data_IF_338800902542
#
_entry.id   IF_338800902542
#
_cell.length_a   1.000
_cell.length_b   1.000
_cell.length_c   1.000
_cell.angle_alpha   90.00
_cell.angle_beta   90.00
_cell.angle_gamma   90.00
#
_symmetry.space_group_name_H-M   'P 1'
#
loop_
_entity.id
_entity.type
_entity.pdbx_description
1 polymer ?
#
# COMPACT_ATOMS: atom_id res chain seq x y z
N UNK A 1 -19.55 -59.41 42.18
CA UNK A 1 -18.89 -58.77 42.91
C UNK A 1 -18.03 -57.63 41.50
N UNK A 2 -17.94 -56.92 41.58
CA UNK A 2 -17.87 -55.41 41.14
C UNK A 2 -16.74 -54.71 41.35
N UNK A 3 -15.58 -54.69 41.10
CA UNK A 3 -14.48 -54.34 41.70
C UNK A 3 -14.19 -53.08 41.18
N UNK A 4 -14.27 -51.85 41.96
CA UNK A 4 -13.94 -50.73 41.18
C UNK A 4 -12.62 -50.42 41.25
N UNK A 5 -12.35 -50.34 39.99
CA UNK A 5 -10.80 -49.71 39.67
C UNK A 5 -10.89 -48.16 40.14
N UNK A 6 -9.74 -47.95 41.14
CA UNK A 6 -9.37 -46.67 41.50
C UNK A 6 -8.47 -46.26 40.74
N UNK A 7 -9.09 -45.08 39.62
CA UNK A 7 -7.86 -44.46 38.83
C UNK A 7 -7.21 -43.36 39.46
N UNK A 8 -5.71 -43.60 39.86
CA UNK A 8 -4.71 -42.73 40.66
C UNK A 8 -4.71 -41.28 39.65
N UNK A 9 -5.15 -40.42 39.76
CA UNK A 9 -4.94 -39.65 39.00
C UNK A 9 -3.92 -38.98 39.25
N UNK A 10 -3.00 -39.02 38.36
CA UNK A 10 -1.66 -38.15 38.42
C UNK A 10 -1.63 -36.74 38.45
N UNK A 11 -1.57 -35.70 39.55
CA UNK A 11 -1.27 -34.77 39.56
C UNK A 11 -0.19 -34.03 38.83
N UNK A 12 -0.98 -32.77 37.70
CA UNK A 12 0.23 -32.19 37.41
C UNK A 12 1.51 -31.25 39.02
N UNK A 13 2.89 -31.30 38.47
CA UNK A 13 3.42 -30.60 39.00
C UNK A 13 3.68 -29.35 38.82
N UNK A 14 4.19 -28.46 39.39
CA UNK A 14 3.83 -27.55 39.23
C UNK A 14 5.37 -27.07 38.54
N UNK A 15 6.31 -28.10 38.95
CA UNK A 15 7.64 -27.70 37.98
C UNK A 15 7.61 -28.23 37.07
N UNK A 16 6.34 -29.27 36.30
CA UNK A 16 5.88 -29.74 35.04
C UNK A 16 5.73 -28.14 34.43
N UNK A 17 4.73 -27.71 34.92
CA UNK A 17 4.23 -26.60 33.79
C UNK A 17 5.21 -25.53 33.81
N UNK A 18 6.16 -25.29 34.69
CA UNK A 18 6.89 -23.92 34.95
C UNK A 18 8.23 -24.25 33.81
N UNK A 19 8.84 -25.68 33.60
CA UNK A 19 9.99 -25.76 32.77
C UNK A 19 9.11 -25.60 31.29
N UNK A 20 7.84 -26.13 30.86
CA UNK A 20 7.37 -25.66 29.47
C UNK A 20 7.31 -24.44 29.31
N UNK A 21 6.94 -23.67 29.66
CA UNK A 21 6.80 -22.18 29.60
C UNK A 21 8.16 -21.42 29.36
N UNK A 22 9.59 -22.19 30.00
CA UNK A 22 10.19 -21.22 30.15
C UNK A 22 11.33 -21.66 28.71
N UNK A 23 10.72 -22.78 28.05
CA UNK A 23 11.19 -23.34 26.94
C UNK A 23 10.42 -22.59 25.63
N UNK A 24 9.06 -22.27 26.00
CA UNK A 24 8.31 -21.14 25.00
C UNK A 24 9.05 -20.15 24.65
N UNK A 25 9.27 -19.88 25.81
CA UNK A 25 9.98 -18.36 25.94
C UNK A 25 11.02 -18.03 25.62
N UNK A 26 12.03 -19.25 25.83
CA UNK A 26 13.24 -19.24 25.11
C UNK A 26 12.76 -18.84 23.50
N UNK A 27 12.27 -19.92 22.84
CA UNK A 27 11.91 -20.12 21.62
C UNK A 27 11.28 -18.90 21.28
N UNK A 28 10.95 -18.23 21.69
CA UNK A 28 10.10 -17.10 21.60
C UNK A 28 10.25 -15.88 21.09
N UNK A 29 11.40 -15.85 21.98
CA UNK A 29 12.75 -15.04 21.71
C UNK A 29 13.28 -15.02 21.01
N UNK A 30 13.81 -15.79 20.38
CA UNK A 30 14.39 -15.86 19.06
C UNK A 30 13.96 -15.88 17.80
N UNK A 31 12.35 -16.12 18.15
CA UNK A 31 11.56 -15.80 16.81
C UNK A 31 11.66 -14.47 16.55
N UNK A 32 11.19 -13.80 17.63
CA UNK A 32 10.09 -12.27 17.26
C UNK A 32 11.19 -11.33 16.56
N UNK A 33 12.54 -11.10 16.93
CA UNK A 33 13.35 -10.52 16.59
C UNK A 33 13.68 -10.63 14.38
N UNK A 34 13.38 -12.02 14.49
CA UNK A 34 13.51 -12.77 13.24
C UNK A 34 12.29 -11.90 12.44
N UNK A 35 11.22 -11.98 13.03
CA UNK A 35 10.02 -11.73 12.16
C UNK A 35 10.05 -10.00 12.30
N UNK A 36 10.72 -9.49 13.00
CA UNK A 36 10.47 -8.09 12.74
C UNK A 36 11.32 -7.40 11.73
N UNK A 37 12.33 -8.07 11.41
CA UNK A 37 13.19 -8.00 10.20
C UNK A 37 12.56 -8.39 9.02
N UNK A 38 11.67 -9.48 8.70
CA UNK A 38 10.96 -10.24 8.06
C UNK A 38 10.32 -8.98 7.33
N UNK A 39 9.60 -8.29 8.11
CA UNK A 39 8.51 -7.90 7.86
C UNK A 39 8.62 -6.40 7.31
N UNK A 40 9.62 -6.05 7.76
CA UNK A 40 10.32 -4.72 6.76
C UNK A 40 10.79 -4.85 5.97
N UNK A 41 11.57 -6.20 5.43
CA UNK A 41 12.05 -6.30 4.14
C UNK A 41 10.61 -6.81 3.23
N UNK A 42 9.29 -7.38 3.97
CA UNK A 42 8.31 -7.08 3.14
C UNK A 42 7.41 -5.57 2.56
N UNK A 43 7.84 -4.84 3.31
CA UNK A 43 7.19 -3.33 3.24
C UNK A 43 8.03 -2.48 2.22
N UNK A 44 9.37 -3.11 1.99
CA UNK A 44 10.73 -2.61 0.96
C UNK A 44 10.40 -3.45 0.08
N UNK A 45 10.23 -4.41 -0.06
CA UNK A 45 9.58 -5.04 -1.52
C UNK A 45 8.26 -4.92 -1.93
N UNK A 46 7.29 -4.36 -0.79
CA UNK A 46 6.45 -3.76 -1.80
C UNK A 46 6.44 -2.46 -2.45
N UNK A 47 7.36 -1.39 -1.34
CA UNK A 47 7.37 -0.54 -2.19
C UNK A 47 8.20 0.00 -3.50
N UNK A 48 9.20 -1.17 -3.90
CA UNK A 48 10.05 -1.35 -4.91
C UNK A 48 9.45 -1.98 -6.04
N UNK A 49 8.05 -2.93 -5.68
CA UNK A 49 7.42 -2.81 -7.08
C UNK A 49 6.60 -1.92 -7.22
N UNK A 50 6.07 -1.16 -5.77
CA UNK A 50 5.23 0.08 -6.37
C UNK A 50 6.05 1.17 -7.24
N UNK A 51 7.35 1.36 -7.10
CA UNK A 51 8.29 2.04 -8.02
C UNK A 51 8.17 1.28 -9.28
N UNK A 52 8.58 -0.09 -9.11
CA UNK A 52 9.21 -0.76 -10.56
C UNK A 52 7.30 -0.34 -11.62
N UNK A 53 6.34 -0.21 -10.95
CA UNK A 53 4.86 -0.25 -11.59
C UNK A 53 5.06 0.88 -12.15
N UNK A 54 5.41 1.92 -11.24
CA UNK A 54 5.10 3.73 -12.07
C UNK A 54 6.07 3.69 -12.82
N UNK A 55 7.08 3.61 -13.05
CA UNK A 55 8.15 3.00 -14.01
C UNK A 55 7.70 2.69 -15.60
N UNK A 56 7.09 1.42 -15.38
CA UNK A 56 6.46 0.87 -16.56
C UNK A 56 5.20 1.62 -16.84
N UNK A 57 5.02 1.90 -15.93
CA UNK A 57 3.55 3.15 -17.06
C UNK A 57 4.49 4.23 -17.58
N UNK A 58 5.44 4.86 -17.11
CA UNK A 58 5.77 5.84 -17.58
C UNK A 58 6.13 5.67 -18.78
N UNK A 59 6.65 4.44 -19.04
CA UNK A 59 7.48 4.06 -20.34
C UNK A 59 6.36 3.93 -21.22
N UNK A 60 5.45 3.48 -20.87
CA UNK A 60 3.77 3.01 -21.68
C UNK A 60 3.61 4.64 -21.90
N UNK A 61 3.46 5.35 -21.07
CA UNK A 61 2.21 6.40 -21.44
C UNK A 61 3.65 7.36 -22.86
N UNK A 62 5.21 7.31 -22.20
CA UNK A 62 6.58 8.50 -23.35
C UNK A 62 5.90 7.44 -24.55
N UNK A 63 5.84 6.10 -24.37
CA UNK A 63 5.44 4.97 -26.16
C UNK A 63 4.57 5.76 -27.21
N UNK A 64 3.23 6.05 -26.53
CA UNK A 64 1.89 6.50 -27.28
C UNK A 64 2.00 7.83 -27.11
N UNK A 65 2.64 8.97 -26.11
CA UNK A 65 2.51 10.24 -26.57
C UNK A 65 3.57 10.96 -26.89
N UNK A 66 4.37 10.35 -27.90
CA UNK A 66 5.21 11.18 -28.31
C UNK A 66 6.33 11.51 -27.42
N UNK A 67 6.63 11.17 -27.00
CA UNK A 67 8.29 10.45 -25.98
C UNK A 67 7.89 11.85 -24.86
N UNK A 68 6.29 12.22 -24.28
CA UNK A 68 6.18 13.39 -23.35
C UNK A 68 5.90 12.84 -22.35
N UNK A 69 6.75 12.80 -21.29
CA UNK A 69 6.61 12.30 -20.13
C UNK A 69 5.00 12.90 -19.69
N UNK A 70 4.20 11.68 -18.27
CA UNK A 70 3.44 11.95 -17.83
C UNK A 70 4.14 13.13 -16.76
N UNK A 71 3.94 14.34 -16.63
CA UNK A 71 4.65 15.23 -15.69
C UNK A 71 3.43 15.83 -14.82
N UNK A 72 3.57 15.66 -13.68
CA UNK A 72 2.55 16.24 -12.45
C UNK A 72 3.04 17.55 -12.43
N UNK A 73 3.37 18.61 -13.64
CA UNK A 73 3.09 20.13 -13.57
C UNK A 73 1.86 20.47 -12.35
N UNK A 74 1.99 20.28 -11.12
CA UNK A 74 1.41 20.94 -10.44
C UNK A 74 2.58 22.38 -9.46
N UNK A 75 2.12 22.90 -9.88
CA UNK A 75 3.29 24.23 -9.24
C UNK A 75 2.07 25.07 -8.02
N UNK A 76 2.37 25.41 -6.91
CA UNK A 76 1.78 25.99 -6.12
C UNK A 76 1.31 27.29 -6.68
N UNK A 77 0.03 27.64 -6.46
CA UNK A 77 -0.60 28.74 -7.57
C UNK A 77 -0.69 28.67 -8.89
N UNK A 78 -0.39 27.64 -9.28
CA UNK A 78 -0.81 27.91 -11.15
C UNK A 78 -1.89 26.70 -10.94
N UNK A 79 -2.84 26.86 -11.10
CA UNK A 79 -3.93 25.90 -11.86
C UNK A 79 -3.73 25.39 -13.23
N UNK A 80 -3.28 24.21 -13.30
CA UNK A 80 -3.33 23.42 -15.06
C UNK A 80 -4.08 24.55 -15.67
N UNK A 81 -3.88 25.17 -16.96
CA UNK A 81 -4.85 25.88 -17.74
C UNK A 81 -5.80 24.37 -18.98
N UNK A 82 -6.63 24.31 -18.15
CA UNK A 82 -7.60 23.45 -18.68
C UNK A 82 -8.81 23.87 -19.73
N UNK A 83 -8.71 23.45 -20.83
CA UNK A 83 -10.17 24.27 -21.38
C UNK A 83 -11.03 23.68 -21.22
N UNK A 84 -11.52 22.83 -20.19
CA UNK A 84 -12.79 22.70 -19.38
C UNK A 84 -12.77 23.31 -18.18
N UNK A 85 -14.09 23.99 -18.23
CA UNK A 85 -13.94 25.36 -17.11
C UNK A 85 -14.99 24.37 -16.10
N UNK A 86 -15.07 23.08 -16.08
CA UNK A 86 -15.95 22.93 -15.11
C UNK A 86 -14.96 22.31 -14.39
N UNK A 87 -14.03 21.51 -14.70
CA UNK A 87 -12.59 20.86 -14.08
C UNK A 87 -12.06 22.08 -13.69
N UNK A 88 -11.91 23.50 -14.16
CA UNK A 88 -11.31 24.39 -13.31
C UNK A 88 -11.36 24.66 -12.13
N UNK A 89 -12.77 25.00 -11.82
CA UNK A 89 -13.13 25.30 -10.65
C UNK A 89 -13.15 24.01 -9.29
N UNK A 90 -12.72 22.29 -9.62
CA UNK A 90 -12.58 21.64 -9.07
C UNK A 90 -10.73 21.45 -8.66
N UNK A 91 -9.97 22.21 -9.74
CA UNK A 91 -8.45 22.20 -9.13
C UNK A 91 -8.24 23.58 -8.89
N UNK A 92 -8.93 24.20 -8.41
CA UNK A 92 -8.66 25.70 -7.37
C UNK A 92 -9.08 25.04 -5.90
N UNK A 93 -10.03 24.26 -5.65
CA UNK A 93 -9.96 23.49 -4.79
C UNK A 93 -9.38 23.22 -4.26
N UNK A 94 -8.16 22.37 -5.33
CA UNK A 94 -6.39 21.07 -4.72
C UNK A 94 -5.68 22.11 -4.50
N UNK A 95 -5.31 23.50 -4.48
CA UNK A 95 -4.89 24.49 -3.72
C UNK A 95 -4.40 24.27 -2.05
N UNK A 96 -3.52 23.40 -2.04
CA UNK A 96 -2.86 23.74 -0.44
C UNK A 96 -3.19 24.62 0.33
N UNK A 97 -3.02 26.53 0.02
CA UNK A 97 -3.45 26.85 0.08
C UNK A 97 -4.73 27.25 0.88
N UNK A 98 -5.93 26.08 0.26
CA UNK A 98 -7.04 26.42 0.58
C UNK A 98 -7.59 24.61 1.18
N UNK A 99 -6.32 24.29 1.88
CA UNK A 99 -6.52 22.90 2.42
C UNK A 99 -6.71 21.52 2.02
N UNK A 100 -6.51 21.93 0.56
CA UNK A 100 -6.28 20.91 0.03
C UNK A 100 -4.76 19.68 -0.13
N UNK A 101 -5.01 18.46 -0.20
CA UNK A 101 -3.70 17.76 0.02
C UNK A 101 -3.01 17.22 -1.25
N UNK A 102 -1.74 17.48 -1.02
CA UNK A 102 -1.18 17.45 -2.26
C UNK A 102 -1.86 15.67 -3.65
N UNK A 103 -1.50 15.04 -2.54
CA UNK A 103 -2.30 13.45 -2.90
C UNK A 103 -3.58 13.05 -3.98
N UNK A 104 -4.42 14.11 -3.38
CA UNK A 104 -5.73 14.90 -4.14
C UNK A 104 -5.50 14.85 -5.74
N UNK A 105 -4.67 16.24 -5.74
CA UNK A 105 -4.62 16.78 -7.01
C UNK A 105 -3.78 15.66 -7.67
N UNK A 106 -2.66 14.95 -7.74
CA UNK A 106 -2.01 13.95 -8.89
C UNK A 106 -2.91 12.91 -8.82
N UNK A 107 -3.67 12.44 -7.73
CA UNK A 107 -4.60 11.52 -8.30
C UNK A 107 -5.47 11.90 -9.49
N UNK A 108 -6.39 13.22 -9.23
CA UNK A 108 -7.00 13.28 -10.38
C UNK A 108 -6.37 13.85 -11.78
N UNK A 109 -5.47 14.65 -11.71
CA UNK A 109 -4.04 14.49 -12.95
C UNK A 109 -4.48 13.28 -13.38
N UNK A 110 -4.02 12.05 -12.58
CA UNK A 110 -3.53 11.01 -13.24
C UNK A 110 -5.34 10.51 -13.94
N UNK A 111 -5.93 10.82 -13.12
CA UNK A 111 -7.74 10.41 -14.28
C UNK A 111 -8.00 11.55 -15.05
N UNK A 112 -7.37 11.97 -14.98
CA UNK A 112 -7.52 13.43 -16.37
C UNK A 112 -6.99 12.50 -17.84
N UNK A 113 -5.53 12.18 -17.25
CA UNK A 113 -4.95 11.52 -18.38
C UNK A 113 -5.77 9.65 -18.89
N UNK A 114 -5.95 9.12 -17.78
CA UNK A 114 -6.71 8.06 -18.28
C UNK A 114 -7.86 8.31 -19.07
N UNK A 115 -8.94 9.42 -18.24
CA UNK A 115 -10.37 9.68 -18.80
C UNK A 115 -10.02 9.91 -20.83
N UNK A 116 -8.80 11.09 -20.96
CA UNK A 116 -8.29 11.05 -22.09
C UNK A 116 -8.32 9.95 -23.15
N UNK A 117 -7.42 9.35 -22.59
CA UNK A 117 -7.51 8.04 -23.33
C UNK A 117 -8.87 7.22 -23.60
N UNK A 118 -9.48 6.79 -22.55
CA UNK A 118 -11.09 6.07 -23.27
C UNK A 118 -11.91 7.48 -23.94
N UNK A 119 -11.87 8.40 -23.92
CA UNK A 119 -12.30 9.07 -24.73
C UNK A 119 -12.09 9.27 -26.14
N UNK A 120 -10.46 9.43 -26.56
CA UNK A 120 -9.73 8.98 -27.80
C UNK A 120 -10.07 7.59 -28.20
N UNK A 121 -10.04 6.26 -27.81
CA UNK A 121 -10.11 5.47 -28.73
C UNK A 121 -11.70 5.21 -28.61
N UNK A 122 -12.59 5.71 -27.96
CA UNK A 122 -13.76 5.98 -28.26
C UNK A 122 -14.39 6.37 -29.92
N UNK A 123 -13.68 7.33 -30.51
CA UNK A 123 -14.04 7.89 -31.22
C UNK A 123 -13.68 7.82 -32.68
N UNK A 124 -12.03 6.33 -32.26
CA UNK A 124 -11.38 5.88 -33.58
C UNK A 124 -12.06 4.50 -34.23
N UNK A 125 -13.30 3.83 -33.10
CA UNK A 125 -14.25 2.76 -33.64
C UNK A 125 -15.36 3.29 -34.51
#
# INVERSE_FOLDING_TARGET
MKSAVTNSRRGFTLIELLVVIAIIALLISILLPALGSARQRAQLLLSLNNQRQQGIASASYGAENNSRAYTFSWKPGQVPQTTNSALAASCAALNPTNGGTHARAAVLQQLDIVSRRYVDSRLEG
#
